data_IF_869175778614
#
_entry.id   IF_869175778614
#
_cell.length_a   1.000
_cell.length_b   1.000
_cell.length_c   1.000
_cell.angle_alpha   90.00
_cell.angle_beta   90.00
_cell.angle_gamma   90.00
#
_symmetry.space_group_name_H-M   'P 1'
#
loop_
_entity.id
_entity.type
_entity.pdbx_description
1 polymer ?
#
# COMPACT_ATOMS: atom_id res chain seq x y z
N UNK A 1 -5.04 -1.15 -1.05
CA UNK A 1 -4.00 -1.25 -0.63
C UNK A 1 -3.32 -2.94 -1.28
N UNK A 2 -3.72 -3.31 -2.11
CA UNK A 2 -3.34 -4.55 -2.99
C UNK A 2 -1.46 -4.96 -3.60
N UNK A 3 -1.29 -3.16 -3.64
CA UNK A 3 0.25 -3.28 -4.14
C UNK A 3 1.01 -3.07 -3.27
N UNK A 4 1.03 -2.30 -1.76
CA UNK A 4 2.09 -2.24 -1.41
C UNK A 4 2.97 -0.92 -1.75
N UNK A 5 2.53 -0.20 -2.54
CA UNK A 5 3.38 0.80 -3.19
C UNK A 5 3.39 2.08 -2.32
N UNK A 6 4.60 2.87 -2.32
CA UNK A 6 4.49 4.53 -1.67
C UNK A 6 3.28 5.02 -2.56
N UNK A 7 2.63 6.20 -1.73
CA UNK A 7 1.86 6.76 -2.06
C UNK A 7 2.00 7.65 -3.31
N UNK A 8 3.65 8.33 -3.16
CA UNK A 8 4.29 9.00 -4.01
C UNK A 8 4.46 7.87 -5.53
N UNK A 9 4.43 6.98 -5.57
CA UNK A 9 4.55 6.27 -7.03
C UNK A 9 3.02 6.07 -7.57
N UNK A 10 2.22 5.65 -6.59
CA UNK A 10 0.93 5.49 -6.88
C UNK A 10 0.26 6.95 -7.59
N UNK A 11 1.08 8.18 -7.00
CA UNK A 11 0.24 9.34 -7.35
C UNK A 11 0.93 9.68 -9.31
N UNK A 12 2.03 9.07 -9.32
CA UNK A 12 2.93 8.91 -10.77
C UNK A 12 1.74 7.87 -11.48
N UNK A 13 1.37 6.94 -11.31
CA UNK A 13 0.35 6.35 -12.28
C UNK A 13 -0.92 6.96 -13.12
N UNK A 14 -0.41 6.25 -14.05
CA UNK A 14 -1.17 7.10 -15.17
C UNK A 14 -2.48 5.37 -15.50
N UNK A 15 -3.83 5.36 -16.53
CA UNK A 15 -4.62 4.95 -16.67
C UNK A 15 -3.79 3.71 -17.58
N UNK A 16 -3.38 3.85 -18.81
CA UNK A 16 -2.71 2.86 -19.39
C UNK A 16 -1.45 2.00 -19.25
N UNK A 17 -1.02 2.44 -18.03
CA UNK A 17 0.26 1.44 -17.20
C UNK A 17 -0.72 0.44 -16.64
N UNK A 18 -2.00 0.34 -16.00
CA UNK A 18 -2.66 -0.38 -15.20
C UNK A 18 -3.56 -1.32 -15.68
N UNK A 19 -4.52 -0.51 -16.56
CA UNK A 19 -6.18 -0.96 -17.35
C UNK A 19 -5.63 -2.48 -18.00
N UNK A 20 -6.47 -2.99 -18.17
CA UNK A 20 -6.40 -4.22 -18.71
C UNK A 20 -5.05 -4.92 -18.61
N UNK A 21 -4.07 -4.79 -17.81
CA UNK A 21 -2.40 -5.22 -17.73
C UNK A 21 -2.34 -6.33 -16.22
N UNK A 22 -1.95 -7.58 -16.65
CA UNK A 22 -1.76 -8.84 -15.49
C UNK A 22 -0.44 -8.34 -14.49
N UNK A 23 0.43 -7.15 -15.48
CA UNK A 23 1.81 -6.57 -14.77
C UNK A 23 2.34 -5.55 -15.08
N UNK A 24 2.72 -4.70 -14.53
CA UNK A 24 3.04 -3.50 -14.43
C UNK A 24 4.77 -2.98 -14.34
N UNK A 25 5.37 -2.40 -14.65
CA UNK A 25 6.52 -1.87 -14.15
C UNK A 25 6.81 -0.42 -13.78
N UNK A 26 7.25 0.05 -12.86
CA UNK A 26 7.73 1.39 -12.30
C UNK A 26 8.83 1.59 -11.73
N UNK A 27 9.21 2.72 -11.99
CA UNK A 27 10.67 3.33 -11.59
C UNK A 27 10.58 4.29 -9.89
N UNK A 28 10.58 3.41 -9.00
CA UNK A 28 10.62 4.37 -7.40
C UNK A 28 10.92 5.64 -7.56
N UNK A 29 10.35 6.52 -6.94
CA UNK A 29 10.73 7.82 -7.15
C UNK A 29 11.69 8.19 -6.18
N UNK A 30 11.41 7.33 -5.32
CA UNK A 30 12.20 7.75 -3.86
C UNK A 30 13.49 6.62 -3.73
N UNK A 31 13.87 5.95 -4.67
CA UNK A 31 14.86 4.94 -4.59
C UNK A 31 15.48 4.70 -6.17
N UNK A 32 14.71 5.34 -7.11
CA UNK A 32 14.94 5.19 -8.31
C UNK A 32 15.40 4.17 -9.28
N UNK A 33 14.70 2.16 -8.00
CA UNK A 33 14.74 1.25 -9.04
C UNK A 33 13.60 0.65 -9.61
N UNK A 34 13.84 0.10 -10.49
CA UNK A 34 12.75 -0.17 -11.59
C UNK A 34 12.10 -1.28 -10.86
N UNK A 35 11.08 -1.69 -10.61
CA UNK A 35 10.11 -2.61 -9.78
C UNK A 35 8.76 -2.99 -10.75
N UNK A 36 8.61 -4.69 -11.10
CA UNK A 36 7.55 -4.99 -11.72
C UNK A 36 6.85 -5.15 -10.55
N UNK A 37 5.07 -5.18 -10.79
CA UNK A 37 4.04 -5.43 -9.91
C UNK A 37 2.94 -6.22 -10.88
N UNK A 38 2.71 -7.49 -10.06
CA UNK A 38 1.42 -8.31 -10.74
C UNK A 38 -0.04 -7.49 -10.29
N UNK A 39 -0.83 -7.86 -11.44
CA UNK A 39 -2.27 -7.03 -10.87
C UNK A 39 -2.70 -8.60 -10.74
N UNK A 40 -3.81 -9.14 -9.65
CA UNK A 40 -4.61 -10.03 -9.57
C UNK A 40 -5.75 -9.33 -10.22
N UNK A 41 -6.69 -10.78 -10.26
CA UNK A 41 -7.92 -10.65 -11.36
C UNK A 41 -8.63 -9.64 -10.50
N UNK A 42 -8.94 -9.47 -9.02
CA UNK A 42 -9.57 -8.66 -8.21
C UNK A 42 -9.50 -7.21 -8.17
N UNK A 43 -8.08 -7.01 -8.02
CA UNK A 43 -8.02 -5.51 -8.46
C UNK A 43 -7.94 -5.15 -10.14
N UNK A 44 -7.20 -5.96 -11.03
CA UNK A 44 -7.99 -5.79 -12.03
C UNK A 44 -9.24 -5.21 -12.51
N UNK A 45 -10.45 -6.18 -11.97
CA UNK A 45 -11.86 -6.10 -12.11
C UNK A 45 -11.80 -4.75 -11.51
N UNK A 46 -11.74 -4.22 -10.10
CA UNK A 46 -11.91 -3.05 -9.82
C UNK A 46 -11.02 -1.37 -10.10
N UNK A 47 -10.12 -2.03 -11.08
CA UNK A 47 -9.59 -0.80 -11.80
C UNK A 47 -10.40 -0.48 -13.26
N UNK A 48 -10.50 -2.01 -13.37
CA UNK A 48 -11.95 -1.37 -14.64
C UNK A 48 -13.16 -0.49 -14.25
N UNK A 49 -13.96 -1.50 -13.30
CA UNK A 49 -14.76 -0.50 -12.37
C UNK A 49 -14.67 1.33 -12.37
N UNK A 50 -13.55 1.61 -11.36
CA UNK A 50 -12.87 3.01 -11.26
C UNK A 50 -13.01 3.73 -12.41
N UNK A 51 -12.51 2.84 -13.56
CA UNK A 51 -11.75 3.65 -14.83
C UNK A 51 -13.09 3.74 -15.30
N UNK A 52 -14.18 3.04 -15.69
CA UNK A 52 -15.58 3.04 -16.42
C UNK A 52 -16.46 4.23 -15.24
N UNK A 53 -16.42 4.14 -13.75
CA UNK A 53 -16.91 5.30 -12.97
C UNK A 53 -16.62 7.13 -13.02
N UNK A 54 -15.34 6.51 -13.14
CA UNK A 54 -14.62 8.23 -13.44
C UNK A 54 -14.28 9.07 -14.81
N UNK A 55 -14.45 7.87 -15.74
CA UNK A 55 -14.78 8.14 -17.29
C UNK A 55 -13.59 9.53 -17.50
N UNK A 56 -12.05 9.06 -16.97
CA UNK A 56 -10.70 10.02 -17.54
C UNK A 56 -10.77 10.92 -19.00
N UNK A 57 -10.46 11.60 -19.31
CA UNK A 57 -10.78 12.11 -20.68
C UNK A 57 -9.63 11.67 -21.20
N UNK A 58 -8.15 10.73 -20.93
CA UNK A 58 -7.58 9.76 -21.66
C UNK A 58 -6.99 9.02 -20.69
N UNK A 59 -6.68 7.71 -21.54
CA UNK A 59 -5.81 6.77 -20.53
C UNK A 59 -4.75 7.08 -20.40
N UNK A 60 -3.94 7.88 -21.00
CA UNK A 60 -2.87 8.56 -20.85
C UNK A 60 -2.98 9.58 -19.12
N UNK A 61 -4.43 9.43 -18.71
CA UNK A 61 -4.12 10.57 -17.69
C UNK A 61 -3.63 10.20 -16.04
N UNK A 62 -3.71 10.71 -14.98
CA UNK A 62 -3.36 9.96 -14.14
C UNK A 62 -4.40 9.32 -13.31
N UNK A 63 -3.84 8.47 -12.17
CA UNK A 63 -5.02 7.90 -11.63
C UNK A 63 -5.86 8.63 -10.70
N UNK A 64 -5.14 9.48 -10.03
CA UNK A 64 -5.49 10.46 -9.06
C UNK A 64 -5.43 11.80 -9.27
N UNK A 65 -6.79 12.22 -9.43
CA UNK A 65 -6.32 13.49 -9.82
C UNK A 65 -8.18 14.22 -9.15
N UNK A 66 -7.85 15.60 -9.06
CA UNK A 66 -8.65 16.73 -8.44
C UNK A 66 -9.91 16.62 -9.60
N UNK A 67 -10.84 17.14 -9.01
CA UNK A 67 -12.01 17.51 -10.16
C UNK A 67 -11.58 18.91 -10.94
N UNK A 68 -10.12 19.33 -10.72
CA UNK A 68 -9.77 20.53 -11.74
C UNK A 68 -8.52 19.72 -12.63
N UNK A 69 -8.55 18.45 -13.08
CA UNK A 69 -7.57 17.59 -13.39
C UNK A 69 -6.15 17.59 -13.08
N UNK A 70 -5.78 18.43 -11.78
CA UNK A 70 -4.31 18.64 -10.89
C UNK A 70 -4.44 17.10 -10.34
N UNK A 71 -3.38 16.27 -10.42
CA UNK A 71 -2.59 15.65 -9.26
C UNK A 71 -2.57 16.05 -8.30
N UNK A 72 -3.38 14.27 -6.84
CA UNK A 72 -3.37 15.16 -5.55
C UNK A 72 -2.22 15.28 -5.30
N UNK A 73 -1.58 16.33 -3.62
CA UNK A 73 -0.78 15.86 -3.42
C UNK A 73 -0.81 15.19 -2.43
N UNK A 74 0.40 14.39 -1.61
CA UNK A 74 0.39 13.91 -0.61
C UNK A 74 -0.21 14.05 0.77
N UNK A 75 -0.41 15.40 0.99
CA UNK A 75 -1.03 16.03 2.14
C UNK A 75 -2.64 15.90 1.94
N UNK A 76 -3.00 16.46 0.53
CA UNK A 76 -4.39 16.40 0.55
C UNK A 76 -5.20 14.86 0.70
N UNK A 77 -4.43 14.06 -0.12
CA UNK A 77 -4.37 12.41 0.51
C UNK A 77 -4.78 12.07 1.61
N UNK A 78 -4.08 12.36 2.40
CA UNK A 78 -3.94 12.59 4.00
C UNK A 78 -5.55 12.63 4.26
N UNK A 79 -5.33 13.87 4.06
CA UNK A 79 -6.90 14.98 4.75
C UNK A 79 -8.49 14.14 3.88
N UNK A 80 -8.21 12.93 2.78
CA UNK A 80 -9.35 12.61 2.51
C UNK A 80 -9.25 11.18 3.52
N UNK A 81 -8.07 10.83 3.74
CA UNK A 81 -8.12 9.39 4.73
C UNK A 81 -8.95 9.92 6.07
N UNK A 82 -8.52 11.21 6.24
CA UNK A 82 -8.97 11.47 7.84
C UNK A 82 -10.23 11.61 7.63
N UNK A 83 -11.17 12.24 6.43
CA UNK A 83 -12.25 12.92 6.39
C UNK A 83 -13.42 11.05 6.24
N UNK A 84 -12.23 10.40 5.52
CA UNK A 84 -13.15 8.78 5.27
C UNK A 84 -13.14 8.46 6.33
N UNK A 85 -12.00 8.05 7.43
CA UNK A 85 -11.61 8.18 8.72
C UNK A 85 -13.14 8.34 9.54
N UNK A 86 -13.31 9.47 9.40
CA UNK A 86 -14.47 10.36 10.54
C UNK A 86 -15.70 9.68 9.70
N UNK A 87 -15.61 9.13 8.43
CA UNK A 87 -17.10 9.43 8.18
C UNK A 87 -17.81 7.60 8.62
N UNK A 88 -16.64 6.98 7.98
CA UNK A 88 -17.24 5.70 8.85
C UNK A 88 -16.48 4.64 9.87
N UNK A 89 -16.60 6.47 11.10
CA UNK A 89 -15.62 6.05 11.88
C UNK A 89 -15.11 4.79 12.27
N UNK A 90 -14.07 4.95 11.55
CA UNK A 90 -12.60 3.80 11.78
C UNK A 90 -11.98 3.61 13.28
N UNK A 91 -11.91 2.68 13.62
CA UNK A 91 -11.55 2.29 14.62
C UNK A 91 -10.08 2.55 14.14
N UNK A 92 -9.04 2.82 13.45
CA UNK A 92 -8.06 3.35 13.58
C UNK A 92 -6.57 4.26 14.29
N UNK A 93 -6.02 4.04 14.82
CA UNK A 93 -5.16 5.67 15.18
C UNK A 93 -5.17 6.44 14.25
N UNK A 94 -3.97 5.81 13.83
CA UNK A 94 -3.44 7.15 12.64
C UNK A 94 -4.04 6.35 11.26
N UNK A 95 -4.45 7.02 10.53
CA UNK A 95 -4.86 6.72 9.61
C UNK A 95 -4.05 7.84 7.95
N UNK A 96 -4.03 7.06 7.53
CA UNK A 96 -2.54 7.64 6.59
C UNK A 96 -2.03 7.17 5.53
N UNK A 97 -1.95 7.23 4.49
CA UNK A 97 -1.25 6.39 2.92
C UNK A 97 -0.33 5.56 3.62
N UNK A 98 0.75 5.74 4.94
CA UNK A 98 1.15 4.83 5.22
C UNK A 98 0.59 3.95 5.92
N UNK A 99 -0.85 3.65 6.38
CA UNK A 99 -1.61 2.79 7.05
C UNK A 99 -1.90 1.87 6.42
N UNK A 100 -2.14 2.33 4.97
CA UNK A 100 -2.91 1.62 4.05
C UNK A 100 -1.07 0.46 2.94
N UNK A 101 -0.19 0.83 3.29
CA UNK A 101 0.73 0.17 2.94
C UNK A 101 1.27 -0.65 4.17
N UNK A 102 1.37 -0.29 5.46
CA UNK A 102 1.09 -0.88 6.49
C UNK A 102 0.14 -2.64 6.50
N UNK A 103 -0.89 -2.01 6.57
CA UNK A 103 -1.74 -2.52 6.05
C UNK A 103 -1.55 -4.33 5.51
N UNK A 104 -1.50 -4.16 3.82
CA UNK A 104 -0.69 -4.62 2.83
C UNK A 104 0.63 -5.63 3.50
N UNK A 105 1.29 -4.94 3.85
CA UNK A 105 2.33 -5.73 4.98
C UNK A 105 1.89 -6.70 6.00
N UNK A 106 1.61 -6.19 6.66
CA UNK A 106 0.79 -7.22 7.94
C UNK A 106 0.12 -8.42 7.73
N UNK A 107 -1.38 -8.27 6.49
CA UNK A 107 -1.97 -8.89 5.49
C UNK A 107 -0.84 -9.78 4.48
N UNK A 108 -0.04 -10.12 4.08
CA UNK A 108 1.06 -10.25 3.69
C UNK A 108 1.81 -11.28 4.73
N UNK A 109 2.39 -10.71 5.77
CA UNK A 109 2.72 -11.69 6.70
C UNK A 109 1.62 -12.65 7.43
N UNK A 110 0.86 -11.92 7.62
CA UNK A 110 -0.41 -12.97 8.11
C UNK A 110 -0.69 -14.11 7.42
N UNK A 111 -0.90 -13.82 6.11
CA UNK A 111 -1.32 -14.92 5.62
C UNK A 111 0.06 -16.12 5.16
N UNK A 112 0.96 -15.80 5.44
CA UNK A 112 2.15 -16.64 5.42
C UNK A 112 2.55 -16.81 7.09
N UNK A 113 2.27 -17.26 7.81
CA UNK A 113 1.96 -17.33 8.95
C UNK A 113 3.05 -19.11 10.03
N UNK A 114 3.32 -19.89 9.03
CA UNK A 114 3.83 -21.31 8.69
C UNK A 114 5.35 -20.70 8.14
N UNK A 115 5.47 -19.32 7.66
CA UNK A 115 6.83 -18.88 6.81
C UNK A 115 7.11 -17.43 7.11
N UNK A 116 6.80 -17.27 7.99
CA UNK A 116 6.92 -15.96 8.30
C UNK A 116 8.43 -15.41 8.65
N UNK A 117 9.35 -15.56 8.94
CA UNK A 117 10.81 -15.54 8.80
C UNK A 117 10.73 -14.91 6.42
N UNK A 118 10.29 -16.30 5.89
CA UNK A 118 10.28 -16.08 4.46
C UNK A 118 9.77 -14.65 4.20
N UNK A 119 8.23 -14.84 4.57
CA UNK A 119 7.50 -13.48 4.56
C UNK A 119 7.92 -12.39 4.78
N UNK A 120 8.94 -12.11 5.54
CA UNK A 120 9.70 -10.65 6.31
C UNK A 120 10.54 -10.49 5.28
N UNK A 121 11.37 -11.52 4.43
CA UNK A 121 12.34 -11.35 3.76
C UNK A 121 11.72 -10.66 2.64
N UNK A 122 10.84 -11.51 2.09
CA UNK A 122 9.69 -10.91 0.75
C UNK A 122 9.20 -9.65 1.12
N UNK A 123 8.78 -9.05 2.32
CA UNK A 123 8.34 -7.76 2.04
C UNK A 123 9.75 -6.75 2.87
N UNK A 124 10.81 -7.33 2.88
CA UNK A 124 11.92 -6.03 3.23
C UNK A 124 12.20 -5.86 1.91
N UNK A 125 12.60 -6.88 1.28
CA UNK A 125 13.01 -6.35 -0.63
C UNK A 125 11.69 -5.48 -1.30
N UNK A 126 10.37 -6.13 -1.25
CA UNK A 126 9.24 -5.54 -1.56
C UNK A 126 9.37 -4.04 -1.10
N UNK A 127 8.88 -4.05 0.53
CA UNK A 127 9.29 -2.43 1.03
C UNK A 127 10.71 -1.75 0.87
N UNK A 128 11.90 -2.44 0.40
CA UNK A 128 13.18 -1.66 0.07
C UNK A 128 13.44 -1.19 1.26
N UNK A 129 13.57 -2.01 2.30
CA UNK A 129 14.21 -2.08 3.73
C UNK A 129 15.27 -2.72 3.52
N UNK A 130 16.30 -2.03 4.19
CA UNK A 130 17.95 -2.40 4.42
C UNK A 130 17.98 -3.60 5.07
N UNK A 131 17.26 -4.22 6.41
CA UNK A 131 16.80 -5.01 7.26
C UNK A 131 16.04 -5.54 7.91
N UNK A 132 15.48 -6.75 7.93
CA UNK A 132 14.34 -7.62 8.53
C UNK A 132 13.96 -6.59 9.92
N UNK A 133 14.80 -6.09 10.96
CA UNK A 133 14.17 -5.35 12.18
C UNK A 133 13.62 -4.26 11.39
N UNK A 134 13.80 -3.59 10.83
CA UNK A 134 13.09 -2.63 10.32
C UNK A 134 11.99 -2.57 9.73
N UNK A 135 11.69 -3.70 9.29
CA UNK A 135 10.38 -4.47 8.35
C UNK A 135 9.72 -4.73 9.65
N UNK A 136 9.86 -5.50 10.52
CA UNK A 136 9.20 -5.56 11.88
C UNK A 136 8.84 -4.57 12.47
N UNK A 137 9.84 -3.53 12.57
CA UNK A 137 9.25 -2.43 13.50
C UNK A 137 8.51 -1.69 12.67
N UNK A 138 8.32 -1.62 11.33
CA UNK A 138 7.37 -0.72 10.60
C UNK A 138 6.31 -1.40 10.57
N UNK A 139 6.05 -2.79 10.49
CA UNK A 139 4.89 -3.48 10.58
C UNK A 139 4.09 -3.45 11.77
N UNK A 140 5.21 -3.18 13.08
CA UNK A 140 4.79 -3.08 14.28
C UNK A 140 4.40 -4.57 15.13
N UNK A 141 5.09 -5.53 14.18
CA UNK A 141 5.73 -6.84 15.01
C UNK A 141 6.41 -6.81 16.10
N UNK A 142 7.13 -5.96 16.44
CA UNK A 142 8.59 -6.02 17.57
C UNK A 142 7.69 -5.72 18.65
N UNK A 143 6.72 -5.17 18.82
CA UNK A 143 6.07 -4.23 19.83
C UNK A 143 5.71 -5.13 20.45
N UNK A 144 4.61 -6.17 19.24
CA UNK A 144 3.30 -7.31 19.73
C UNK A 144 4.94 -8.57 20.64
N UNK A 145 5.56 -8.60 19.99
CA UNK A 145 6.61 -9.87 20.11
C UNK A 145 7.02 -9.65 22.02
N UNK A 146 6.92 -7.85 21.87
CA UNK A 146 7.43 -7.30 23.31
C UNK A 146 6.53 -7.82 24.50
N UNK A 147 5.43 -7.67 24.30
CA UNK A 147 4.04 -7.60 24.74
C UNK A 147 3.98 -8.74 25.23
N UNK A 148 4.26 -9.81 24.02
CA UNK A 148 3.81 -11.53 24.22
C UNK A 148 4.65 -11.77 25.39
N UNK A 149 5.48 -11.23 25.87
CA UNK A 149 7.10 -11.60 26.59
C UNK A 149 6.13 -11.78 28.09
N UNK A 150 5.70 -10.63 28.29
CA UNK A 150 5.08 -10.53 30.00
C UNK A 150 4.03 -11.18 29.94
N UNK A 151 3.04 -11.81 28.40
CA UNK A 151 2.14 -12.75 29.00
C UNK A 151 2.36 -14.12 29.16
N UNK A 152 4.18 -14.20 29.25
CA UNK A 152 4.73 -15.97 29.24
C UNK A 152 4.91 -15.87 30.78
N UNK A 153 5.09 -14.51 31.37
CA UNK A 153 5.99 -14.56 32.72
C UNK A 153 4.26 -15.02 33.40
N UNK A 154 4.14 -16.38 34.04
CA UNK A 154 3.36 -16.75 35.20
C UNK A 154 3.93 -16.94 36.49
N UNK A 155 3.22 -16.35 37.42
CA UNK A 155 4.23 -16.70 39.47
C UNK A 155 2.85 -17.45 39.52
#
# INVERSE_FOLDING_TARGET
CFTGLRISDILALRWNQILNTEEFAIIEKKTGKKRTLRINPQLQQHIVECYEQIQPVSVKSPILVSQKGTIFTIQRINVVLKEIKKKYRLKVKNFSCHSLRKTFGRQVYNMNSENSELALVKLMELFNHSSIAITKRYLGLRQEEILETYDVLSF
#
